data_IF_047422654984
#
_entry.id   IF_047422654984
#
_cell.length_a   1.000
_cell.length_b   1.000
_cell.length_c   1.000
_cell.angle_alpha   90.00
_cell.angle_beta   90.00
_cell.angle_gamma   90.00
#
_symmetry.space_group_name_H-M   'P 1'
#
loop_
_entity.id
_entity.type
_entity.pdbx_description
1 polymer ?
#
# COMPACT_ATOMS: atom_id res chain seq x y z
N UNK A 1 52.13 -21.12 -65.34
CA UNK A 1 53.84 -20.94 -65.87
C UNK A 1 54.38 -20.31 -64.49
N UNK A 2 54.94 -20.86 -64.09
CA UNK A 2 55.86 -20.25 -63.42
C UNK A 2 57.68 -18.82 -63.26
N UNK A 3 57.86 -17.90 -62.65
CA UNK A 3 58.98 -17.17 -62.17
C UNK A 3 58.59 -16.64 -61.15
N UNK A 4 59.13 -16.71 -59.76
CA UNK A 4 60.48 -16.17 -59.28
C UNK A 4 60.89 -14.78 -59.48
N UNK A 5 61.39 -14.39 -58.28
CA UNK A 5 62.27 -14.60 -56.88
C UNK A 5 61.77 -13.43 -55.82
N UNK A 6 62.37 -13.52 -54.45
CA UNK A 6 62.37 -14.83 -53.85
C UNK A 6 62.07 -14.54 -52.27
N UNK A 7 63.44 -14.09 -51.34
CA UNK A 7 63.12 -13.50 -49.84
C UNK A 7 64.46 -13.23 -49.34
N UNK A 8 64.85 -12.42 -48.30
CA UNK A 8 64.92 -12.64 -47.23
C UNK A 8 64.98 -11.50 -45.86
N UNK A 9 64.16 -11.85 -44.65
CA UNK A 9 65.10 -12.66 -43.32
C UNK A 9 65.57 -10.74 -43.08
N UNK A 10 65.26 -9.86 -41.93
CA UNK A 10 65.48 -10.10 -40.50
C UNK A 10 65.24 -9.05 -39.51
N UNK A 11 64.99 -9.84 -38.33
CA UNK A 11 64.75 -8.92 -36.94
C UNK A 11 63.52 -8.01 -36.44
N UNK A 12 63.80 -8.73 -34.89
CA UNK A 12 63.05 -8.02 -34.15
C UNK A 12 62.54 -7.02 -33.20
N UNK A 13 61.70 -6.54 -32.65
CA UNK A 13 61.52 -5.50 -31.33
C UNK A 13 61.55 -3.85 -31.57
N UNK A 14 60.94 -3.44 -30.91
CA UNK A 14 60.49 -2.27 -30.00
C UNK A 14 59.40 -1.71 -29.53
N UNK A 15 59.20 -1.42 -28.25
CA UNK A 15 57.61 -1.16 -27.81
C UNK A 15 57.61 0.67 -27.95
N UNK A 16 56.20 0.77 -28.36
CA UNK A 16 56.19 2.26 -27.59
C UNK A 16 54.45 2.42 -27.64
N UNK A 17 53.95 3.32 -26.69
CA UNK A 17 52.43 2.97 -26.46
C UNK A 17 51.69 4.39 -26.16
N UNK A 18 50.45 4.03 -26.42
CA UNK A 18 49.56 5.12 -26.45
C UNK A 18 49.62 6.56 -27.23
N UNK A 19 48.29 6.54 -27.96
CA UNK A 19 46.87 7.32 -28.02
C UNK A 19 45.65 6.59 -28.63
N UNK A 20 44.60 6.99 -28.19
CA UNK A 20 43.02 6.96 -29.10
C UNK A 20 43.48 7.88 -29.88
N UNK A 21 42.13 7.72 -30.72
CA UNK A 21 40.98 8.64 -30.51
C UNK A 21 39.89 7.64 -31.16
N UNK A 22 38.61 8.07 -30.90
CA UNK A 22 37.20 7.25 -30.54
C UNK A 22 36.65 7.28 -32.27
N UNK A 23 35.78 6.70 -32.96
CA UNK A 23 34.78 6.43 -33.55
C UNK A 23 34.77 5.12 -34.28
N UNK A 24 32.71 5.04 -34.44
CA UNK A 24 32.26 3.91 -35.08
C UNK A 24 33.05 2.31 -34.58
N UNK A 25 31.68 1.38 -34.78
CA UNK A 25 30.24 2.00 -35.00
C UNK A 25 29.62 0.64 -34.40
N UNK A 26 28.27 0.80 -34.14
CA UNK A 26 26.92 0.13 -33.72
C UNK A 26 26.54 -1.08 -34.79
N UNK A 27 26.71 -2.49 -34.41
CA UNK A 27 26.03 -3.44 -34.94
C UNK A 27 25.20 -3.69 -33.48
N UNK A 28 24.29 -4.22 -33.89
CA UNK A 28 23.54 -4.35 -32.72
C UNK A 28 23.08 -6.13 -32.52
N UNK A 29 23.35 -6.75 -31.61
CA UNK A 29 23.44 -8.15 -31.14
C UNK A 29 22.09 -8.19 -30.59
N UNK A 30 21.22 -9.31 -30.57
CA UNK A 30 19.80 -9.84 -29.96
C UNK A 30 20.65 -10.09 -28.27
N UNK A 31 20.04 -9.67 -27.37
CA UNK A 31 19.65 -10.42 -25.83
C UNK A 31 19.23 -11.36 -25.59
N UNK A 32 19.25 -12.21 -25.49
CA UNK A 32 18.63 -13.84 -25.20
C UNK A 32 18.28 -13.21 -23.70
N UNK A 33 17.00 -13.76 -23.30
CA UNK A 33 16.15 -13.69 -22.29
C UNK A 33 17.47 -14.88 -21.46
N UNK A 34 17.06 -14.44 -20.29
CA UNK A 34 17.13 -14.94 -18.79
C UNK A 34 18.82 -14.76 -18.92
N UNK A 35 19.31 -13.89 -17.78
CA UNK A 35 20.22 -13.48 -17.16
C UNK A 35 19.76 -14.12 -15.64
N UNK A 36 20.79 -14.47 -14.69
CA UNK A 36 21.24 -14.73 -13.42
C UNK A 36 20.95 -13.76 -12.21
N UNK A 37 20.51 -13.66 -11.57
CA UNK A 37 20.11 -12.59 -9.96
C UNK A 37 21.84 -12.26 -10.01
N UNK A 38 21.70 -10.69 -10.04
CA UNK A 38 23.27 -10.20 -9.52
C UNK A 38 22.43 -10.10 -7.98
N UNK A 39 23.56 -10.13 -7.30
CA UNK A 39 23.11 -9.32 -5.70
C UNK A 39 22.54 -8.29 -4.89
N UNK A 40 21.97 -7.76 -6.71
CA UNK A 40 20.77 -6.45 -6.44
C UNK A 40 19.73 -6.64 -5.90
N UNK A 41 19.27 -5.57 -5.04
CA UNK A 41 17.40 -5.29 -5.17
C UNK A 41 17.03 -4.29 -5.15
N UNK A 42 15.81 -3.48 -5.79
CA UNK A 42 15.56 -2.35 -6.06
C UNK A 42 14.98 -2.09 -4.69
N UNK A 43 14.91 -1.21 -4.15
CA UNK A 43 13.93 -0.83 -2.99
C UNK A 43 13.17 0.73 -3.26
N UNK A 44 12.22 1.11 -2.54
CA UNK A 44 11.80 2.54 -2.63
C UNK A 44 11.28 3.15 -0.75
N UNK A 45 12.56 4.22 -1.08
CA UNK A 45 12.65 4.95 0.54
C UNK A 45 11.43 6.23 0.40
N UNK A 46 10.37 6.06 1.20
CA UNK A 46 9.56 7.24 1.90
C UNK A 46 9.71 8.18 2.53
N UNK A 47 9.95 8.78 2.72
CA UNK A 47 10.37 10.04 3.34
C UNK A 47 9.07 10.57 4.78
N UNK A 48 9.43 10.62 5.92
CA UNK A 48 8.24 11.20 6.59
C UNK A 48 7.46 12.56 6.40
N UNK A 49 8.46 13.31 5.11
CA UNK A 49 7.68 14.25 4.39
C UNK A 49 6.46 13.88 3.15
N UNK A 50 6.55 12.34 2.57
CA UNK A 50 6.09 12.19 1.44
C UNK A 50 7.07 12.10 0.27
N UNK A 51 7.85 12.22 0.25
CA UNK A 51 9.44 12.53 -0.69
C UNK A 51 9.59 10.83 -1.11
N UNK A 52 9.71 10.32 -2.19
CA UNK A 52 9.89 9.03 -2.27
C UNK A 52 11.05 9.10 -3.29
N UNK A 53 12.04 8.13 -2.79
CA UNK A 53 13.16 7.97 -4.08
C UNK A 53 13.40 6.24 -3.93
N UNK A 54 13.35 5.86 -5.27
CA UNK A 54 13.91 4.53 -6.00
C UNK A 54 15.31 4.26 -6.07
N UNK A 55 15.77 3.00 -5.33
CA UNK A 55 16.76 2.79 -5.06
C UNK A 55 17.68 1.46 -5.08
N UNK A 56 18.83 1.16 -5.63
CA UNK A 56 19.02 0.05 -5.82
C UNK A 56 20.16 -0.36 -5.02
N UNK A 57 20.32 -1.25 -4.30
CA UNK A 57 20.68 -1.60 -3.06
C UNK A 57 21.77 -3.24 -3.61
N UNK A 58 23.41 -3.27 -3.23
CA UNK A 58 24.25 -4.40 -3.47
C UNK A 58 24.22 -5.22 -2.04
N UNK A 59 24.62 -6.29 -2.02
CA UNK A 59 24.48 -7.03 -0.87
C UNK A 59 25.00 -6.78 0.37
N UNK A 60 26.00 -5.74 0.21
CA UNK A 60 26.67 -4.59 0.79
C UNK A 60 26.39 -3.34 1.71
N UNK A 61 25.16 -3.32 1.19
CA UNK A 61 24.30 -2.36 1.44
C UNK A 61 23.92 -2.35 2.51
N UNK A 62 23.62 -1.10 3.50
CA UNK A 62 23.25 -1.40 5.32
C UNK A 62 22.25 -0.19 5.00
N UNK A 63 21.38 0.36 6.46
CA UNK A 63 20.66 1.17 6.79
C UNK A 63 21.69 2.92 6.71
N UNK A 64 22.65 2.99 6.97
CA UNK A 64 23.33 3.86 7.16
C UNK A 64 23.67 4.34 5.29
N UNK A 65 24.82 3.50 4.37
CA UNK A 65 24.06 3.64 3.12
C UNK A 65 23.15 4.25 2.64
N UNK A 66 21.95 3.88 2.70
CA UNK A 66 20.49 3.75 2.39
C UNK A 66 20.45 5.51 2.80
N UNK A 67 20.65 5.92 3.80
CA UNK A 67 20.38 6.72 4.37
C UNK A 67 21.64 8.29 4.14
N UNK A 68 22.38 7.65 3.88
CA UNK A 68 23.25 8.72 2.84
C UNK A 68 23.27 8.59 1.73
N UNK A 69 22.70 8.11 1.09
CA UNK A 69 22.50 8.25 -0.33
C UNK A 69 21.42 9.02 -0.63
N UNK A 70 20.33 8.95 0.43
CA UNK A 70 18.99 9.80 0.76
C UNK A 70 19.28 11.54 0.93
N UNK A 71 20.12 11.54 1.88
CA UNK A 71 20.88 13.12 2.23
C UNK A 71 21.56 13.65 0.93
N UNK A 72 22.11 12.91 0.24
CA UNK A 72 22.62 13.39 -1.19
C UNK A 72 21.59 13.62 -1.88
N UNK A 73 21.21 12.56 -2.18
CA UNK A 73 20.10 12.86 -3.75
C UNK A 73 18.86 13.98 -3.04
N UNK A 74 18.31 14.18 -2.37
CA UNK A 74 16.98 15.07 -1.62
C UNK A 74 17.56 16.49 -0.80
N UNK A 75 19.31 16.56 -0.59
CA UNK A 75 19.82 17.32 0.09
C UNK A 75 18.95 17.52 1.80
N UNK A 76 18.87 17.00 2.31
CA UNK A 76 18.00 16.94 3.77
C UNK A 76 19.25 16.16 4.69
N UNK A 77 18.92 16.86 5.90
CA UNK A 77 19.76 15.82 6.85
C UNK A 77 18.86 14.19 7.30
N UNK A 78 19.54 13.42 7.51
CA UNK A 78 18.94 12.16 7.86
C UNK A 78 19.71 12.05 9.36
N UNK A 79 20.45 12.89 9.99
CA UNK A 79 20.39 12.11 11.59
C UNK A 79 19.51 12.30 12.54
N UNK A 80 19.30 11.82 13.53
CA UNK A 80 18.17 11.72 14.35
C UNK A 80 17.20 10.43 13.65
N UNK A 81 17.52 9.83 12.13
CA UNK A 81 16.41 9.67 11.51
C UNK A 81 17.07 8.08 11.95
N UNK A 82 15.57 7.09 11.60
CA UNK A 82 15.65 5.34 11.47
C UNK A 82 15.08 5.28 10.46
N UNK A 83 15.80 4.33 9.70
CA UNK A 83 14.73 3.81 8.82
C UNK A 83 13.72 2.24 9.27
N UNK A 84 13.06 2.04 8.65
CA UNK A 84 11.75 1.56 9.25
C UNK A 84 10.72 0.58 8.15
N UNK A 85 10.35 -0.72 8.74
CA UNK A 85 9.56 -1.59 7.78
C UNK A 85 9.30 -2.19 8.37
N UNK A 86 7.56 -1.99 8.22
CA UNK A 86 6.66 -2.44 9.54
C UNK A 86 7.06 -2.15 11.37
N UNK A 87 6.87 -3.37 11.98
CA UNK A 87 7.72 -2.78 13.11
C UNK A 87 8.87 -2.73 13.09
N UNK A 88 9.48 -3.51 11.79
CA UNK A 88 11.03 -3.12 12.26
C UNK A 88 11.93 -2.42 11.75
N UNK A 89 12.99 -1.82 13.16
CA UNK A 89 13.82 -0.59 12.80
C UNK A 89 15.55 -1.32 12.14
N UNK A 90 15.48 -1.24 10.62
CA UNK A 90 16.71 -1.20 10.19
C UNK A 90 17.79 -0.90 10.90
N UNK A 91 18.72 -1.65 10.83
CA UNK A 91 20.58 -1.26 11.08
C UNK A 91 21.42 -2.08 10.26
N UNK A 92 22.45 -2.26 10.56
CA UNK A 92 23.51 -3.12 9.78
C UNK A 92 22.78 -3.72 8.76
N UNK A 93 22.28 -5.11 9.50
CA UNK A 93 21.28 -6.04 8.63
C UNK A 93 20.00 -5.45 7.78
N UNK A 94 19.92 -5.63 6.76
CA UNK A 94 18.68 -5.81 5.26
C UNK A 94 18.33 -7.03 5.43
N UNK A 95 18.71 -8.43 5.31
CA UNK A 95 18.45 -9.73 5.14
C UNK A 95 16.71 -9.60 4.96
N UNK A 96 15.92 -9.23 5.63
CA UNK A 96 14.19 -9.17 5.43
C UNK A 96 13.59 -8.29 4.40
N UNK A 97 14.34 -7.09 3.96
CA UNK A 97 13.98 -6.29 2.85
C UNK A 97 14.06 -7.05 1.60
N UNK A 98 13.32 -7.30 0.85
CA UNK A 98 12.62 -7.97 -0.62
C UNK A 98 12.55 -6.73 -1.47
N UNK A 99 12.95 -7.35 -2.58
CA UNK A 99 12.63 -6.57 -4.14
C UNK A 99 11.55 -6.05 -4.12
N UNK A 100 11.22 -4.71 -4.37
CA UNK A 100 10.19 -3.95 -4.69
C UNK A 100 9.85 -3.21 -3.93
N UNK A 101 10.15 -3.50 -2.25
CA UNK A 101 10.34 -3.48 -0.83
C UNK A 101 9.99 -1.55 -0.62
N UNK A 102 8.80 -1.01 0.13
CA UNK A 102 8.80 0.31 0.51
C UNK A 102 8.72 0.39 1.90
N UNK A 103 10.12 1.00 1.81
CA UNK A 103 10.69 1.34 3.38
C UNK A 103 10.26 3.33 3.83
N UNK A 104 10.40 2.95 4.89
CA UNK A 104 9.96 4.42 5.44
C UNK A 104 11.04 5.03 6.28
N UNK A 105 11.23 6.27 6.07
CA UNK A 105 12.22 7.11 6.72
C UNK A 105 11.87 7.98 7.71
N UNK A 106 11.80 7.78 9.30
CA UNK A 106 11.44 8.89 10.25
C UNK A 106 12.29 9.01 11.34
N UNK A 107 12.28 10.36 11.60
CA UNK A 107 13.15 11.00 12.74
C UNK A 107 12.41 10.21 14.18
N UNK A 108 13.48 10.01 14.64
CA UNK A 108 13.38 9.43 16.44
C UNK A 108 13.00 10.88 17.25
N UNK A 109 11.57 10.68 17.76
CA UNK A 109 11.20 11.66 18.80
C UNK A 109 11.91 11.41 19.89
N UNK A 110 13.57 12.51 19.41
CA UNK A 110 14.11 12.26 21.31
C UNK A 110 13.94 14.25 21.09
N UNK A 111 13.28 14.41 23.03
CA UNK A 111 13.03 16.33 22.29
C UNK A 111 14.73 16.84 22.90
N UNK A 112 14.83 17.26 21.65
CA UNK A 112 16.11 18.58 21.77
C UNK A 112 15.79 19.16 20.98
N UNK A 113 16.09 20.97 20.81
CA UNK A 113 16.05 22.08 20.27
C UNK A 113 16.67 21.70 19.07
N UNK A 114 15.89 21.86 17.98
CA UNK A 114 16.65 21.68 16.37
C UNK A 114 17.51 23.13 16.16
N UNK A 115 18.87 23.23 16.61
CA UNK A 115 19.81 24.72 16.20
C UNK A 115 19.38 24.04 14.35
N UNK A 116 19.35 25.10 13.62
CA UNK A 116 19.98 24.76 11.93
C UNK A 116 21.07 24.17 11.60
N UNK A 117 20.94 23.76 11.15
CA UNK A 117 22.35 22.65 10.53
C UNK A 117 22.90 23.83 9.65
N UNK A 118 24.03 24.76 9.93
CA UNK A 118 25.07 25.00 9.08
C UNK A 118 25.39 24.03 8.21
N UNK A 119 25.98 24.13 6.66
CA UNK A 119 26.71 23.07 6.36
C UNK A 119 25.90 22.08 5.66
N UNK A 120 25.03 22.60 4.75
CA UNK A 120 24.62 21.56 3.13
C UNK A 120 25.81 21.13 2.85
N UNK A 121 26.07 20.02 2.47
CA UNK A 121 26.99 19.45 1.34
C UNK A 121 26.92 19.62 -0.24
N UNK A 122 27.68 21.05 -0.57
CA UNK A 122 27.81 21.82 -2.15
C UNK A 122 27.66 20.46 -2.71
N UNK A 123 27.06 19.48 -3.07
CA UNK A 123 27.31 18.48 -4.36
C UNK A 123 26.99 18.95 -5.44
N UNK A 124 27.87 19.29 -6.06
CA UNK A 124 27.98 19.76 -7.60
C UNK A 124 27.96 18.44 -8.06
N UNK A 125 26.91 17.75 -9.00
CA UNK A 125 27.22 16.39 -9.77
C UNK A 125 27.14 15.23 -9.31
N UNK A 126 25.87 15.07 -8.80
CA UNK A 126 25.90 13.47 -8.96
C UNK A 126 23.33 13.78 -9.16
N UNK A 127 23.26 13.72 -10.35
CA UNK A 127 21.62 13.78 -9.93
C UNK A 127 21.43 12.26 -10.30
N UNK A 128 20.94 11.61 -9.46
CA UNK A 128 20.77 10.39 -9.73
C UNK A 128 19.29 10.79 -9.67
N UNK A 129 18.32 11.09 -11.19
CA UNK A 129 17.37 10.94 -11.46
C UNK A 129 16.87 9.61 -11.48
N UNK A 130 15.75 9.37 -10.94
CA UNK A 130 15.05 8.16 -10.57
C UNK A 130 15.06 7.72 -12.40
N UNK A 131 15.21 6.18 -13.18
CA UNK A 131 15.20 6.01 -14.17
C UNK A 131 14.31 4.95 -14.54
N UNK A 132 13.27 4.73 -13.32
CA UNK A 132 12.43 4.04 -12.83
C UNK A 132 11.09 4.19 -13.94
N UNK A 133 10.05 3.48 -14.44
CA UNK A 133 8.97 3.68 -14.94
C UNK A 133 8.03 4.68 -14.27
N UNK A 134 7.28 5.52 -15.10
CA UNK A 134 6.34 6.75 -14.46
C UNK A 134 5.83 5.53 -13.31
N UNK A 135 5.13 4.70 -13.71
CA UNK A 135 4.30 3.53 -12.92
C UNK A 135 5.05 2.44 -12.20
N UNK A 136 5.44 2.08 -11.05
CA UNK A 136 6.29 1.06 -10.75
C UNK A 136 5.08 -0.57 -9.57
N UNK A 137 4.59 -1.63 -9.53
CA UNK A 137 4.18 -2.12 -8.92
C UNK A 137 5.27 -2.53 -7.27
N UNK A 138 4.90 -2.37 -6.15
CA UNK A 138 5.38 -2.57 -5.03
C UNK A 138 5.22 -4.22 -4.66
N UNK A 139 6.38 -5.09 -4.39
CA UNK A 139 5.91 -6.18 -3.45
C UNK A 139 6.20 -7.09 -5.06
N UNK A 140 5.35 -8.59 -4.89
CA UNK A 140 5.53 -9.63 -5.25
C UNK A 140 4.63 -9.10 -7.11
N UNK A 141 5.10 -8.88 -7.94
CA UNK A 141 4.67 -9.12 -9.11
C UNK A 141 3.36 -9.62 -9.73
N UNK A 142 3.32 -11.09 -9.08
CA UNK A 142 2.62 -12.03 -9.53
C UNK A 142 1.14 -11.92 -8.92
N UNK A 143 0.38 -11.85 -8.02
CA UNK A 143 -0.59 -11.26 -7.47
C UNK A 143 -1.14 -10.42 -7.67
N UNK A 144 -0.57 -9.22 -8.46
CA UNK A 144 -1.54 -8.18 -9.22
C UNK A 144 -1.41 -8.41 -10.55
N UNK A 145 -1.52 -9.44 -11.38
CA UNK A 145 -1.28 -9.84 -12.71
C UNK A 145 -2.58 -9.07 -13.77
N UNK A 146 -3.68 -8.72 -12.78
CA UNK A 146 -4.86 -8.31 -13.33
C UNK A 146 -4.67 -6.65 -13.67
N UNK A 147 -3.42 -5.87 -12.85
CA UNK A 147 -2.78 -4.47 -12.73
C UNK A 147 -2.38 -4.09 -13.73
N UNK A 148 -1.38 -5.55 -14.29
CA UNK A 148 -0.07 -5.31 -15.33
C UNK A 148 -0.81 -4.81 -16.41
N UNK A 149 -2.18 -4.74 -16.97
CA UNK A 149 -2.87 -4.25 -17.90
C UNK A 149 -3.40 -2.49 -17.74
N UNK A 150 -3.82 -2.62 -16.48
CA UNK A 150 -4.14 -1.15 -16.39
C UNK A 150 -3.36 -0.71 -16.52
N UNK A 151 -2.25 -0.81 -15.48
CA UNK A 151 -0.55 0.00 -15.40
C UNK A 151 -0.19 0.52 -16.92
N UNK A 152 -0.09 -0.78 -17.96
CA UNK A 152 0.22 0.06 -19.39
C UNK A 152 -0.50 0.81 -19.91
N UNK A 153 -1.85 0.76 -19.88
CA UNK A 153 -2.79 1.68 -20.37
C UNK A 153 -2.30 3.09 -19.90
N UNK A 154 -2.59 2.88 -18.56
CA UNK A 154 -2.40 4.43 -17.62
C UNK A 154 -1.01 4.97 -18.24
N UNK A 155 0.07 4.37 -18.09
CA UNK A 155 1.93 4.63 -19.09
C UNK A 155 1.80 4.85 -20.11
N UNK A 156 0.43 4.50 -21.28
CA UNK A 156 0.76 4.61 -22.53
C UNK A 156 -0.63 6.14 -22.48
N UNK A 157 -1.46 6.22 -21.81
CA UNK A 157 -2.12 7.62 -22.13
C UNK A 157 -1.06 9.05 -21.56
N UNK A 158 -0.40 8.80 -20.22
CA UNK A 158 0.33 9.83 -19.95
C UNK A 158 1.21 9.91 -20.99
N UNK A 159 2.28 9.44 -21.67
CA UNK A 159 3.18 9.54 -22.83
C UNK A 159 2.17 9.60 -23.90
N UNK A 160 1.00 9.55 -23.89
CA UNK A 160 0.05 10.90 -25.24
C UNK A 160 -0.45 11.55 -24.97
N UNK A 161 0.12 12.37 -23.56
CA UNK A 161 -0.63 13.64 -22.99
C UNK A 161 -1.73 13.62 -22.42
N UNK A 162 -2.34 12.44 -22.18
CA UNK A 162 -3.58 11.97 -21.56
C UNK A 162 -3.01 12.42 -19.71
N UNK A 163 -3.16 13.20 -19.41
CA UNK A 163 -2.71 13.74 -17.63
C UNK A 163 -4.14 13.02 -16.80
N UNK A 164 -3.62 12.69 -16.06
CA UNK A 164 -4.70 12.23 -14.79
C UNK A 164 -5.55 13.65 -14.51
N UNK A 165 -6.92 12.98 -13.69
CA UNK A 165 -7.48 14.11 -13.44
C UNK A 165 -8.02 13.85 -11.93
N UNK A 166 -7.92 14.87 -11.12
CA UNK A 166 -7.94 15.11 -9.63
C UNK A 166 -9.30 14.76 -9.01
N UNK A 167 -9.43 14.46 -8.20
CA UNK A 167 -10.82 14.48 -7.22
C UNK A 167 -11.38 15.33 -6.39
N UNK A 168 -12.33 15.76 -6.85
CA UNK A 168 -12.60 17.42 -5.81
C UNK A 168 -13.44 16.81 -4.74
N UNK A 169 -14.30 15.82 -4.14
CA UNK A 169 -14.65 15.17 -3.33
C UNK A 169 -13.80 14.76 -2.50
N UNK A 170 -14.11 14.02 -1.17
CA UNK A 170 -13.32 13.14 -0.13
C UNK A 170 -12.21 14.09 0.52
N UNK A 171 -11.87 13.76 1.67
CA UNK A 171 -10.68 14.52 2.64
C UNK A 171 -9.44 14.00 2.01
N UNK A 172 -8.84 13.29 1.15
CA UNK A 172 -7.45 13.32 0.97
C UNK A 172 -7.53 13.31 -0.93
N UNK A 173 -6.19 13.29 -1.46
CA UNK A 173 -5.69 13.54 -2.90
C UNK A 173 -5.96 11.70 -3.31
N UNK A 174 -6.58 11.90 -4.58
CA UNK A 174 -7.19 11.27 -5.18
C UNK A 174 -7.27 11.69 -6.20
N UNK A 175 -7.06 10.68 -7.64
CA UNK A 175 -7.24 11.27 -8.64
C UNK A 175 -7.30 9.68 -9.86
N UNK A 176 -8.35 10.35 -10.96
CA UNK A 176 -8.97 9.49 -12.23
C UNK A 176 -7.66 9.71 -12.82
N UNK A 177 -7.27 7.96 -12.85
CA UNK A 177 -5.83 7.23 -14.35
C UNK A 177 -6.54 7.01 -15.42
N UNK A 178 -6.41 7.56 -16.16
CA UNK A 178 -7.28 7.66 -17.92
C UNK A 178 -6.45 6.66 -18.70
N UNK A 179 -7.21 6.03 -19.63
CA UNK A 179 -6.72 5.52 -20.51
C UNK A 179 -6.41 6.42 -21.82
N UNK A 180 -6.04 5.77 -22.98
CA UNK A 180 -5.72 6.83 -24.44
C UNK A 180 -6.59 7.29 -25.21
N UNK A 181 -8.20 6.54 -24.59
CA UNK A 181 -9.74 7.26 -25.25
C UNK A 181 -10.01 8.29 -24.00
N UNK A 182 -9.59 9.02 -22.72
CA UNK A 182 -9.77 9.97 -21.66
C UNK A 182 -10.49 9.35 -21.11
N UNK A 183 -11.20 7.72 -20.63
CA UNK A 183 -11.95 7.01 -20.17
C UNK A 183 -10.89 6.73 -19.00
N UNK A 184 -11.83 6.78 -17.64
CA UNK A 184 -11.25 6.29 -16.16
C UNK A 184 -10.55 4.75 -16.25
N UNK A 185 -10.21 4.42 -15.92
CA UNK A 185 -9.74 3.02 -15.90
C UNK A 185 -8.77 2.90 -14.51
N UNK A 186 -8.60 3.81 -13.30
CA UNK A 186 -7.96 3.35 -12.37
C UNK A 186 -7.99 4.82 -11.23
N UNK A 187 -8.57 4.39 -10.04
CA UNK A 187 -8.43 5.24 -8.89
C UNK A 187 -6.52 5.25 -8.23
N UNK A 188 -6.31 6.49 -7.92
CA UNK A 188 -5.00 6.23 -7.54
C UNK A 188 -4.98 7.53 -5.91
N UNK A 189 -4.64 6.78 -5.19
CA UNK A 189 -4.46 7.60 -3.46
C UNK A 189 -3.61 7.90 -3.03
N UNK A 190 -2.50 8.70 -3.26
CA UNK A 190 -1.20 8.86 -2.51
C UNK A 190 -1.17 8.93 -0.82
N UNK A 191 -0.09 8.54 -0.62
CA UNK A 191 -0.05 7.83 1.17
C UNK A 191 -0.04 9.44 1.56
N UNK A 192 0.68 10.21 1.00
CA UNK A 192 1.42 11.15 2.00
C UNK A 192 0.24 12.55 1.50
N UNK A 193 -0.89 11.90 0.70
CA UNK A 193 -1.65 13.01 -0.10
C UNK A 193 -3.41 12.77 1.31
N UNK A 194 -3.33 11.65 1.52
CA UNK A 194 -4.17 11.46 3.02
C UNK A 194 -4.43 12.44 3.90
N UNK A 195 -5.85 12.11 4.88
CA UNK A 195 -6.12 12.88 6.07
C UNK A 195 -5.07 13.31 6.89
N UNK A 196 -4.66 14.27 7.19
CA UNK A 196 -3.57 14.97 8.02
C UNK A 196 -2.16 14.91 7.55
N UNK A 197 -1.48 14.12 6.29
CA UNK A 197 -0.72 13.81 5.94
C UNK A 197 0.00 14.74 5.36
N UNK A 198 1.35 14.92 4.66
CA UNK A 198 2.30 16.43 5.08
C UNK A 198 1.93 17.17 3.67
N UNK A 199 1.46 16.53 2.41
CA UNK A 199 1.64 16.48 1.36
C UNK A 199 -0.27 17.02 1.05
N UNK A 200 -0.99 16.48 2.12
CA UNK A 200 -2.83 16.84 1.62
C UNK A 200 -3.40 17.91 0.88
N UNK A 201 -3.84 17.52 0.02
CA UNK A 201 -4.08 18.65 -1.13
C UNK A 201 -5.72 19.59 -0.73
N UNK A 202 -6.31 19.15 0.35
CA UNK A 202 -7.03 19.94 0.68
C UNK A 202 -7.06 20.97 2.16
N UNK A 203 -6.11 20.84 2.51
CA UNK A 203 -5.31 21.59 3.82
C UNK A 203 -5.78 20.59 4.88
N UNK A 204 -5.82 19.74 4.95
CA UNK A 204 -6.04 18.94 6.07
C UNK A 204 -4.54 18.15 6.26
N UNK A 205 -3.88 18.88 6.81
CA UNK A 205 -2.15 18.43 6.78
C UNK A 205 -2.02 18.79 8.59
N UNK A 206 -0.64 18.32 9.04
CA UNK A 206 -0.36 18.66 10.34
C UNK A 206 0.63 17.22 11.03
N UNK A 207 0.55 16.50 10.67
CA UNK A 207 0.85 14.85 11.14
C UNK A 207 2.42 14.39 9.85
N UNK A 208 3.30 13.85 10.76
CA UNK A 208 3.74 13.04 9.95
C UNK A 208 3.87 12.21 9.61
N UNK A 209 3.99 11.05 8.29
CA UNK A 209 3.95 9.58 8.19
C UNK A 209 4.16 8.40 9.21
N UNK A 210 3.41 7.89 9.72
CA UNK A 210 3.90 6.88 10.70
C UNK A 210 2.99 7.50 12.43
N UNK A 211 2.30 8.37 12.36
CA UNK A 211 1.91 9.16 13.60
C UNK A 211 0.24 8.67 13.22
N UNK A 212 -0.29 8.57 14.31
CA UNK A 212 -1.95 8.30 14.41
C UNK A 212 -2.92 9.29 14.03
N UNK A 213 -3.23 8.54 12.71
CA UNK A 213 -4.12 9.12 11.36
C UNK A 213 -5.83 10.08 11.65
N UNK A 214 -6.77 9.88 11.14
CA UNK A 214 -7.91 9.74 11.10
C UNK A 214 -8.78 9.31 12.41
N UNK A 215 -8.93 7.92 11.88
CA UNK A 215 -8.66 6.76 13.14
C UNK A 215 -7.61 6.84 14.17
N UNK A 216 -7.46 6.24 15.65
CA UNK A 216 -6.52 6.29 16.01
C UNK A 216 -5.57 5.02 16.29
N UNK A 217 -5.91 4.26 15.47
CA UNK A 217 -5.32 2.59 15.56
C UNK A 217 -5.04 2.81 13.79
N UNK A 218 -5.00 3.29 13.33
CA UNK A 218 -4.72 3.76 11.92
C UNK A 218 -3.26 5.20 11.27
N UNK A 219 -2.05 4.42 10.97
CA UNK A 219 -1.20 5.92 10.71
C UNK A 219 -1.21 6.40 9.65
N UNK A 220 -0.48 7.79 9.54
CA UNK A 220 -0.80 8.50 8.37
C UNK A 220 0.11 7.75 7.28
N UNK A 221 -0.25 8.03 6.38
CA UNK A 221 0.34 6.94 5.27
C UNK A 221 0.25 5.46 5.01
N UNK A 222 -0.29 5.28 6.04
CA UNK A 222 -0.90 3.15 5.86
C UNK A 222 -1.94 3.17 5.04
N UNK A 223 -3.64 4.03 4.42
CA UNK A 223 -4.57 3.90 4.19
C UNK A 223 -3.71 2.67 2.46
N UNK A 224 -2.96 3.10 1.66
CA UNK A 224 -2.47 2.69 0.47
C UNK A 224 -1.99 1.63 0.51
N UNK A 225 -1.45 0.73 1.90
CA UNK A 225 -1.55 -0.64 1.73
C UNK A 225 -2.67 -1.57 2.24
N UNK A 226 -3.66 -0.98 3.21
CA UNK A 226 -5.07 -1.19 3.24
C UNK A 226 -5.88 -1.81 2.82
N UNK A 227 -5.99 -0.87 1.55
CA UNK A 227 -6.57 -1.10 0.16
C UNK A 227 -5.94 -2.17 -0.32
N UNK A 228 -4.91 -2.24 -0.43
CA UNK A 228 -4.50 -3.86 -0.89
C UNK A 228 -4.24 -4.66 -0.14
N UNK A 229 -4.63 -4.96 1.23
CA UNK A 229 -5.04 -6.32 1.99
C UNK A 229 -6.38 -6.04 1.92
N UNK A 230 -7.23 -5.40 1.93
CA UNK A 230 -8.15 -5.72 1.49
C UNK A 230 -8.76 -6.43 0.24
N UNK A 231 -8.50 -6.09 -0.76
CA UNK A 231 -8.35 -6.94 -2.60
C UNK A 231 -7.46 -7.99 -2.26
N UNK A 232 -6.70 -8.26 -1.25
CA UNK A 232 -5.73 -9.44 -1.20
C UNK A 232 -6.73 -10.44 -0.33
N UNK A 233 -7.15 -9.76 1.01
CA UNK A 233 -8.22 -10.74 1.45
C UNK A 233 -9.17 -11.23 1.18
N UNK A 234 -9.98 -10.56 -0.34
CA UNK A 234 -11.36 -11.17 -0.81
C UNK A 234 -11.05 -12.31 -2.01
N UNK A 235 -10.88 -13.51 -0.88
CA UNK A 235 -10.48 -14.69 -1.41
C UNK A 235 -11.83 -14.98 -3.04
N UNK A 236 -11.11 -15.03 -3.80
CA UNK A 236 -11.82 -15.82 -5.19
C UNK A 236 -12.74 -14.56 -5.82
N UNK A 237 -12.49 -13.02 -4.92
CA UNK A 237 -13.54 -12.02 -5.49
C UNK A 237 -14.71 -12.31 -4.91
N UNK A 238 -14.92 -12.53 -3.55
CA UNK A 238 -16.29 -13.12 -3.04
C UNK A 238 -16.94 -11.81 -2.94
N UNK A 239 -16.90 -10.89 -2.70
CA UNK A 239 -16.93 -9.46 -1.97
C UNK A 239 -16.94 -8.53 -3.58
N UNK A 240 -16.33 -8.81 -4.63
CA UNK A 240 -15.88 -8.07 -5.27
C UNK A 240 -15.35 -6.72 -5.51
N UNK A 241 -14.38 -6.63 -4.26
CA UNK A 241 -13.31 -5.80 -4.18
C UNK A 241 -12.32 -5.31 -5.69
N UNK A 242 -11.72 -4.45 -5.73
CA UNK A 242 -11.72 -4.00 -7.44
C UNK A 242 -10.31 -4.55 -7.21
N UNK A 243 -9.61 -4.76 -8.55
CA UNK A 243 -8.40 -4.97 -9.02
C UNK A 243 -7.30 -4.09 -7.87
N UNK A 244 -6.96 -4.21 -7.10
CA UNK A 244 -5.84 -2.74 -6.14
C UNK A 244 -4.39 -3.24 -6.07
N UNK A 245 -3.49 -2.44 -6.43
CA UNK A 245 -2.04 -3.00 -5.81
C UNK A 245 -1.59 -1.57 -5.36
N UNK A 246 -0.25 -1.44 -4.19
CA UNK A 246 0.29 -0.55 -3.98
C UNK A 246 1.45 -0.20 -4.97
N UNK A 247 1.64 0.83 -5.91
CA UNK A 247 2.04 1.29 -6.93
C UNK A 247 3.45 2.67 -6.13
N UNK A 248 4.63 2.67 -6.88
CA UNK A 248 5.32 4.09 -6.62
C UNK A 248 4.72 4.51 -7.96
N UNK A 249 4.83 5.92 -7.92
CA UNK A 249 4.00 6.51 -9.38
C UNK A 249 4.72 7.96 -9.79
N UNK A 250 4.77 8.31 -10.09
CA UNK A 250 5.50 10.02 -10.34
C UNK A 250 5.02 10.78 -11.88
N UNK A 251 4.23 11.88 -11.61
CA UNK A 251 3.36 12.24 -12.12
C UNK A 251 3.83 13.83 -11.67
N UNK A 252 3.49 15.37 -12.36
CA UNK A 252 3.38 16.18 -12.14
C UNK A 252 2.18 17.06 -11.51
N UNK A 253 1.10 16.03 -11.37
CA UNK A 253 -0.27 16.65 -10.38
C UNK A 253 -0.28 16.50 -9.43
N UNK A 254 0.36 15.29 -8.78
CA UNK A 254 0.70 15.12 -7.60
C UNK A 254 1.04 16.21 -6.57
N UNK A 255 0.11 16.63 -5.18
CA UNK A 255 0.53 17.79 -4.62
C UNK A 255 1.70 17.84 -3.77
N UNK A 256 2.21 18.79 -3.68
CA UNK A 256 3.48 19.29 -2.67
C UNK A 256 3.41 19.93 -1.94
N UNK A 257 3.43 19.89 -0.67
CA UNK A 257 3.49 21.59 0.18
C UNK A 257 4.76 21.87 0.68
N UNK A 258 5.04 22.59 -0.12
CA UNK A 258 6.41 23.25 0.05
C UNK A 258 6.86 24.17 1.00
N UNK A 259 7.71 23.84 1.90
CA UNK A 259 8.03 24.86 3.48
C UNK A 259 8.48 25.98 3.21
N UNK A 260 7.52 26.96 3.87
CA UNK A 260 7.60 28.19 3.34
C UNK A 260 9.31 28.91 2.45
N UNK A 261 9.07 28.81 1.40
CA UNK A 261 10.12 29.66 0.91
C UNK A 261 9.31 30.12 -0.64
N UNK A 262 8.96 31.10 -0.87
CA UNK A 262 8.44 31.50 -2.39
C UNK A 262 9.84 31.93 -3.23
N UNK A 263 9.42 31.71 -4.05
CA UNK A 263 9.85 32.36 -5.50
C UNK A 263 11.10 31.44 -6.20
N UNK A 264 9.95 30.04 -6.47
CA UNK A 264 10.35 29.07 -7.90
C UNK A 264 9.73 28.85 -8.23
N UNK A 265 10.17 29.73 -10.10
CA UNK A 265 8.91 29.12 -11.40
C UNK A 265 7.98 27.80 -10.76
N UNK A 266 6.89 28.13 -11.32
CA UNK A 266 6.19 26.84 -11.54
C UNK A 266 6.05 25.75 -12.66
N UNK A 267 7.68 25.45 -12.88
CA UNK A 267 7.84 24.10 -13.95
C UNK A 267 7.09 22.96 -13.10
N UNK A 268 6.52 22.07 -13.53
CA UNK A 268 5.76 21.05 -13.58
C UNK A 268 6.94 19.69 -12.92
N UNK A 269 7.74 20.21 -12.12
CA UNK A 269 8.56 19.44 -11.66
C UNK A 269 7.44 17.86 -11.35
N UNK A 270 7.71 16.77 -12.26
CA UNK A 270 7.72 15.39 -11.83
C UNK A 270 8.17 15.21 -10.30
N UNK A 271 7.08 14.66 -9.64
CA UNK A 271 7.47 14.03 -8.60
C UNK A 271 7.16 12.46 -8.15
N UNK A 272 7.54 11.54 -7.22
CA UNK A 272 7.53 10.28 -7.05
C UNK A 272 6.77 10.27 -5.76
N UNK A 273 6.00 9.27 -5.46
CA UNK A 273 4.72 9.26 -4.52
C UNK A 273 4.54 7.57 -4.38
N UNK A 274 4.60 6.87 -2.85
CA UNK A 274 3.91 5.93 -3.05
C UNK A 274 2.08 5.69 -2.73
N UNK A 275 1.57 4.70 -3.63
CA UNK A 275 -0.34 5.64 -3.94
C UNK A 275 -1.21 4.05 -4.07
N UNK A 276 -2.59 3.48 -3.36
CA UNK A 276 -3.24 2.75 -3.96
C UNK A 276 -3.10 3.23 -5.18
N UNK A 277 -3.57 1.78 -5.92
CA UNK A 277 -3.76 1.65 -7.69
C UNK A 277 -5.15 1.03 -7.65
N UNK A 278 -6.09 1.39 -7.55
CA UNK A 278 -7.15 0.81 -7.79
C UNK A 278 -7.84 0.62 -8.83
N UNK A 279 -8.71 -0.06 -9.59
CA UNK A 279 -9.05 -0.16 -10.68
C UNK A 279 -10.48 0.82 -10.66
N UNK A 280 -10.90 1.26 -11.58
CA UNK A 280 -12.29 2.51 -11.91
C UNK A 280 -13.02 1.20 -12.20
N UNK A 281 -14.25 1.51 -11.24
CA UNK A 281 -15.27 0.67 -11.69
C UNK A 281 -16.42 1.61 -12.45
N UNK A 282 -16.89 1.47 -13.59
CA UNK A 282 -18.17 2.39 -13.84
C UNK A 282 -19.37 2.08 -13.36
N UNK A 283 -19.99 2.96 -12.35
CA UNK A 283 -21.24 2.78 -11.41
C UNK A 283 -21.92 3.86 -12.26
N UNK A 284 -23.71 3.74 -11.43
CA UNK A 284 -24.36 4.91 -11.74
C UNK A 284 -24.52 5.89 -10.90
N UNK A 285 -24.09 5.60 -9.42
CA UNK A 285 -23.94 6.32 -8.49
C UNK A 285 -23.90 5.43 -7.07
N UNK A 286 -23.39 5.76 -5.73
CA UNK A 286 -23.05 4.90 -4.62
C UNK A 286 -23.96 4.84 -3.76
N UNK A 287 -24.46 4.01 -2.69
CA UNK A 287 -25.63 3.11 -2.22
C UNK A 287 -26.17 4.15 -0.96
N UNK A 288 -25.92 5.81 -0.91
CA UNK A 288 -26.58 6.67 -0.28
C UNK A 288 -27.45 7.59 -1.14
N UNK A 289 -27.14 7.60 -2.44
CA UNK A 289 -27.87 7.77 -3.60
C UNK A 289 -29.39 6.48 -3.85
N UNK A 290 -29.16 5.55 -2.95
CA UNK A 290 -30.16 4.43 -3.66
C UNK A 290 -31.15 4.27 -2.17
N UNK A 291 -31.97 3.76 -3.10
CA UNK A 291 -32.84 2.75 -1.57
C UNK A 291 -32.18 1.66 -1.42
N UNK A 292 -31.90 0.72 -0.39
CA UNK A 292 -30.93 0.02 0.42
C UNK A 292 -31.83 -1.36 -0.11
N UNK A 293 -33.41 -0.85 0.26
CA UNK A 293 -34.06 -2.33 0.30
C UNK A 293 -34.34 -3.01 -1.44
N UNK A 294 -33.14 -2.30 -2.62
CA UNK A 294 -33.43 -3.22 -3.73
C UNK A 294 -31.80 -4.14 -4.06
N UNK A 295 -31.39 -3.82 -2.64
CA UNK A 295 -29.75 -4.48 -2.81
C UNK A 295 -29.63 -5.94 -2.53
N UNK A 296 -29.24 -6.80 -3.09
CA UNK A 296 -29.14 -8.37 -3.51
C UNK A 296 -28.72 -8.65 -2.02
N UNK A 297 -29.14 -9.61 -1.23
CA UNK A 297 -28.84 -10.33 -0.08
C UNK A 297 -27.19 -10.44 -0.15
N UNK A 298 -27.21 -11.49 -0.82
CA UNK A 298 -25.45 -12.10 -1.10
C UNK A 298 -24.48 -10.88 -1.23
N UNK A 299 -24.80 -10.03 -1.78
CA UNK A 299 -24.07 -8.91 -2.17
C UNK A 299 -23.44 -8.44 -0.77
N UNK A 300 -24.79 -8.12 0.08
CA UNK A 300 -24.73 -7.20 1.22
C UNK A 300 -23.88 -8.23 2.15
N UNK A 301 -23.96 -9.51 2.35
CA UNK A 301 -23.68 -10.40 3.01
C UNK A 301 -21.97 -10.51 2.87
N UNK A 302 -21.63 -10.63 1.49
CA UNK A 302 -20.53 -11.13 0.74
C UNK A 302 -19.27 -9.44 1.02
N UNK A 303 -19.87 -9.15 1.19
CA UNK A 303 -19.34 -7.38 1.89
C UNK A 303 -19.03 -7.19 3.61
N UNK A 304 -20.05 -7.55 4.22
CA UNK A 304 -20.16 -7.67 5.44
C UNK A 304 -19.45 -8.95 6.08
N UNK A 305 -19.39 -9.99 5.72
CA UNK A 305 -18.36 -11.17 5.71
C UNK A 305 -16.77 -10.40 5.65
N UNK A 306 -16.08 -9.59 4.72
CA UNK A 306 -14.76 -8.85 4.14
C UNK A 306 -14.63 -7.54 5.36
N UNK A 307 -16.33 -7.15 5.66
CA UNK A 307 -15.58 -5.86 6.27
C UNK A 307 -15.25 -6.37 7.90
N UNK A 308 -16.28 -7.39 8.44
CA UNK A 308 -15.95 -7.91 9.87
C UNK A 308 -14.41 -8.60 9.68
N UNK A 309 -14.31 -9.49 9.04
CA UNK A 309 -12.54 -9.80 8.84
C UNK A 309 -11.57 -8.98 9.04
N UNK A 310 -11.48 -7.90 8.15
CA UNK A 310 -10.61 -6.58 7.94
C UNK A 310 -10.79 -5.74 9.20
N UNK A 311 -12.31 -6.03 10.34
CA UNK A 311 -12.46 -4.64 10.63
C UNK A 311 -12.29 -3.66 10.15
N UNK A 312 -13.34 -3.34 9.30
CA UNK A 312 -13.75 -1.71 9.01
C UNK A 312 -13.94 -0.92 9.65
N UNK A 313 -13.35 0.29 9.90
CA UNK A 313 -13.86 1.44 10.66
C UNK A 313 -14.52 2.22 10.04
N UNK A 314 -15.05 2.42 8.59
CA UNK A 314 -15.55 3.01 7.81
C UNK A 314 -16.06 2.88 6.57
N UNK A 315 -17.26 1.74 6.54
CA UNK A 315 -18.29 1.49 5.79
C UNK A 315 -19.35 2.09 5.62
N UNK A 316 -18.99 3.45 5.30
CA UNK A 316 -20.46 4.04 5.10
C UNK A 316 -21.11 3.30 3.99
N UNK A 317 -22.22 3.96 3.48
CA UNK A 317 -23.21 4.11 2.23
C UNK A 317 -22.25 4.53 1.52
N UNK A 318 -21.54 5.77 1.10
CA UNK A 318 -20.93 6.45 -0.11
C UNK A 318 -19.51 5.51 -0.19
N UNK A 319 -19.48 4.28 0.45
CA UNK A 319 -18.52 3.85 0.13
C UNK A 319 -18.73 2.52 -0.26
N UNK A 320 -19.91 1.97 -0.93
CA UNK A 320 -20.03 1.40 -1.34
C UNK A 320 -21.06 1.78 -3.11
N UNK A 321 -20.18 0.88 -4.03
CA UNK A 321 -20.60 1.80 -5.46
C UNK A 321 -21.72 0.78 -5.83
N UNK A 322 -23.06 1.09 -6.59
CA UNK A 322 -23.79 0.84 -7.21
C UNK A 322 -23.83 0.89 -8.72
N UNK A 323 -23.90 -0.42 -9.24
CA UNK A 323 -23.82 -0.20 -11.04
C UNK A 323 -25.20 -1.28 -11.24
N UNK A 324 -26.22 -0.73 -12.16
CA UNK A 324 -27.17 -0.96 -12.98
C UNK A 324 -27.03 -2.31 -13.84
N UNK A 325 -27.67 -3.62 -14.14
CA UNK A 325 -27.62 -4.34 -14.86
C UNK A 325 -28.92 -4.17 -15.75
N UNK A 326 -28.57 -3.32 -16.93
CA UNK A 326 -29.77 -3.45 -17.40
C UNK A 326 -29.65 -4.26 -18.71
N UNK A 327 -30.54 -5.58 -18.06
CA UNK A 327 -30.87 -6.64 -19.10
C UNK A 327 -32.39 -6.96 -19.48
N UNK A 328 -32.85 -7.35 -20.34
CA UNK A 328 -34.26 -7.43 -21.06
C UNK A 328 -34.78 -8.30 -20.02
N UNK A 329 -35.45 -7.97 -18.92
CA UNK A 329 -36.51 -8.20 -17.70
C UNK A 329 -36.11 -8.05 -16.40
N UNK A 330 -34.50 -7.86 -16.34
CA UNK A 330 -33.94 -7.40 -14.88
C UNK A 330 -34.35 -6.53 -14.30
N UNK A 331 -35.61 -5.91 -14.26
CA UNK A 331 -36.27 -4.28 -13.94
C UNK A 331 -35.71 -4.51 -12.30
N UNK A 332 -34.48 -3.64 -11.92
CA UNK A 332 -34.46 -3.28 -10.40
C UNK A 332 -32.52 -4.23 -10.05
N UNK A 333 -32.54 -5.05 -10.79
CA UNK A 333 -31.22 -5.76 -10.28
C UNK A 333 -29.96 -5.08 -10.42
N UNK A 334 -28.74 -4.62 -9.94
CA UNK A 334 -28.22 -3.79 -9.04
C UNK A 334 -26.94 -4.94 -8.59
N UNK A 335 -25.70 -4.33 -9.12
CA UNK A 335 -24.09 -5.24 -8.33
C UNK A 335 -24.00 -3.81 -7.52
N UNK A 336 -23.22 -4.56 -6.11
CA UNK A 336 -22.66 -3.45 -5.12
C UNK A 336 -21.62 -3.85 -5.32
N UNK A 337 -20.38 -3.08 -5.23
CA UNK A 337 -19.25 -3.14 -5.39
C UNK A 337 -18.36 -2.20 -4.42
N UNK A 338 -17.83 -2.91 -3.11
CA UNK A 338 -16.88 -2.24 -1.79
C UNK A 338 -15.86 -1.42 -2.70
N UNK A 339 -15.45 -0.24 -1.99
CA UNK A 339 -14.56 0.69 -2.09
C UNK A 339 -14.05 0.89 -0.92
N UNK A 340 -13.12 1.76 -0.83
CA UNK A 340 -12.46 2.68 -0.08
C UNK A 340 -11.85 1.91 1.68
N UNK A 341 -11.12 1.06 1.47
CA UNK A 341 -10.76 -0.04 2.78
C UNK A 341 -9.46 0.77 3.49
N UNK A 342 -9.29 2.17 2.94
CA UNK A 342 -8.62 2.48 3.39
C UNK A 342 -7.99 2.83 5.41
N UNK A 343 -9.47 2.63 6.05
CA UNK A 343 -9.54 2.40 7.60
C UNK A 343 -9.93 1.15 7.89
N UNK A 344 -9.85 -0.06 7.57
CA UNK A 344 -9.46 -0.89 7.77
C UNK A 344 -8.21 -1.57 8.61
N UNK A 345 -8.01 -2.85 9.25
CA UNK A 345 -6.48 -3.65 9.92
C UNK A 345 -6.46 -2.83 10.60
N UNK A 346 -6.85 -2.27 11.86
CA UNK A 346 -6.60 -1.30 13.36
C UNK A 346 -5.46 -1.74 13.79
N UNK A 347 -4.49 -1.40 14.54
CA UNK A 347 -3.73 -1.90 15.34
C UNK A 347 -4.63 -2.28 16.78
N UNK A 348 -5.43 -1.45 17.13
CA UNK A 348 -6.68 -1.95 18.45
C UNK A 348 -7.48 -2.04 18.04
N UNK A 349 -8.57 -2.68 18.89
CA UNK A 349 -10.14 -2.76 18.75
C UNK A 349 -10.37 -0.95 19.19
N UNK A 350 -11.42 -0.51 17.87
CA UNK A 350 -11.94 0.96 18.67
C UNK A 350 -13.42 0.65 17.73
N UNK A 351 -14.09 1.58 17.84
CA UNK A 351 -15.66 1.51 17.27
C UNK A 351 -15.51 1.11 15.94
N UNK A 352 -15.91 0.16 15.59
CA UNK A 352 -16.10 -0.31 13.64
C UNK A 352 -17.28 0.82 12.79
N UNK A 353 -16.97 0.77 11.99
CA UNK A 353 -18.34 1.43 11.30
C UNK A 353 -18.99 0.28 10.00
N UNK A 354 -20.53 0.04 10.21
CA UNK A 354 -20.96 -1.02 9.38
C UNK A 354 -22.05 -0.89 8.69
N UNK A 355 -22.41 0.42 7.93
CA UNK A 355 -23.97 0.89 7.43
C UNK A 355 -24.56 0.20 6.88
N UNK A 356 -24.06 -1.59 6.88
CA UNK A 356 -24.92 -2.29 6.33
C UNK A 356 -26.03 -3.03 7.54
N UNK A 357 -25.33 -3.12 9.29
CA UNK A 357 -26.44 -3.87 10.16
C UNK A 357 -27.72 -2.39 10.02
N UNK A 358 -28.05 -1.86 9.68
CA UNK A 358 -29.31 -1.42 9.57
C UNK A 358 -30.12 -1.53 7.89
N UNK A 359 -29.56 -2.69 7.52
CA UNK A 359 -29.70 -2.79 6.01
C UNK A 359 -30.97 -4.33 6.48
N UNK A 360 -32.43 -4.43 5.83
CA UNK A 360 -32.72 -5.53 6.08
C UNK A 360 -32.12 -6.56 5.50
N UNK A 361 -31.41 -6.75 4.92
CA UNK A 361 -30.80 -7.79 4.58
C UNK A 361 -29.66 -8.20 4.78
N UNK A 362 -29.02 -7.96 6.36
CA UNK A 362 -28.41 -8.38 7.10
C UNK A 362 -28.19 -8.98 8.08
N UNK A 363 -30.11 -9.14 8.36
CA UNK A 363 -30.88 -9.70 9.35
C UNK A 363 -31.79 -10.79 8.75
N UNK A 364 -30.95 -11.08 7.40
CA UNK A 364 -30.97 -12.63 6.85
C UNK A 364 -29.99 -13.61 7.14
N UNK A 365 -30.78 -14.83 7.79
CA UNK A 365 -29.21 -15.87 7.73
C UNK A 365 -28.80 -16.57 6.71
N UNK A 366 -27.14 -16.71 6.79
CA UNK A 366 -26.37 -16.66 5.57
C UNK A 366 -27.00 -18.10 4.82
N UNK A 367 -26.09 -17.95 3.35
CA UNK A 367 -26.89 -19.36 2.71
C UNK A 367 -25.97 -20.13 2.81
N UNK A 368 -25.88 -20.76 2.44
CA UNK A 368 -24.75 -22.46 2.17
C UNK A 368 -24.04 -22.01 1.50
N UNK A 369 -23.74 -21.23 0.82
CA UNK A 369 -21.94 -20.61 0.08
C UNK A 369 -21.47 -19.74 1.18
N UNK A 370 -22.47 -19.15 1.70
CA UNK A 370 -21.40 -18.16 2.53
C UNK A 370 -21.02 -18.66 3.66
N UNK A 371 -21.82 -19.59 4.39
CA UNK A 371 -21.49 -20.39 5.57
C UNK A 371 -19.94 -21.08 4.83
N UNK A 372 -19.65 -21.96 3.57
CA UNK A 372 -19.06 -22.85 3.53
C UNK A 372 -18.30 -21.90 2.66
N UNK A 373 -18.01 -20.54 2.70
CA UNK A 373 -16.96 -19.95 2.28
C UNK A 373 -16.51 -19.07 3.47
N UNK A 374 -16.80 -18.87 4.42
CA UNK A 374 -16.98 -18.59 6.05
C UNK A 374 -15.68 -19.52 6.39
N UNK A 375 -16.42 -20.90 6.17
CA UNK A 375 -15.34 -22.18 7.12
C UNK A 375 -14.03 -22.13 6.40
N UNK A 376 -14.02 -22.08 4.86
CA UNK A 376 -12.68 -22.47 4.19
C UNK A 376 -11.44 -21.08 4.91
N UNK A 377 -12.21 -20.37 5.53
CA UNK A 377 -11.19 -19.10 5.90
C UNK A 377 -10.12 -20.10 6.71
N UNK A 378 -8.87 -19.25 6.33
CA UNK A 378 -7.36 -19.51 7.21
C UNK A 378 -6.52 -18.63 7.87
N UNK A 379 -7.13 -17.66 8.53
CA UNK A 379 -6.45 -16.53 9.30
C UNK A 379 -5.03 -16.51 9.20
N UNK A 380 -4.02 -17.94 9.57
CA UNK A 380 -2.66 -17.91 9.63
C UNK A 380 -2.25 -17.86 8.18
N UNK A 381 -2.73 -18.47 6.99
CA UNK A 381 -2.57 -18.36 6.04
C UNK A 381 -2.95 -16.62 4.97
N UNK A 382 -3.89 -16.29 5.41
CA UNK A 382 -3.51 -14.53 5.39
C UNK A 382 -2.82 -13.90 6.07
N UNK A 383 -2.20 -14.15 7.41
CA UNK A 383 -0.92 -13.31 8.00
C UNK A 383 0.22 -13.71 7.41
N UNK A 384 0.84 -14.94 6.60
CA UNK A 384 1.33 -14.70 6.03
C UNK A 384 1.45 -14.80 4.90
N UNK A 385 0.58 -14.52 4.16
CA UNK A 385 0.40 -14.17 2.78
C UNK A 385 0.33 -12.26 2.75
N UNK A 386 -0.01 -12.18 3.71
CA UNK A 386 -0.16 -10.22 4.19
C UNK A 386 1.29 -10.28 4.48
N UNK A 387 2.23 -10.99 5.42
CA UNK A 387 3.61 -10.44 5.16
C UNK A 387 4.02 -11.17 4.36
N UNK A 388 4.31 -11.61 3.48
CA UNK A 388 4.60 -11.59 1.83
C UNK A 388 4.68 -10.66 0.96
N UNK A 389 3.30 -9.91 0.74
CA UNK A 389 3.03 -8.85 -0.19
C UNK A 389 2.88 -7.98 0.18
N UNK A 390 2.66 -7.30 1.60
CA UNK A 390 2.60 -6.50 2.36
C UNK A 390 3.45 -6.44 3.53
N UNK A 391 4.86 -6.58 3.19
CA UNK A 391 5.52 -6.78 4.31
C UNK A 391 5.80 -5.52 5.53
N UNK A 392 5.17 -4.24 5.37
CA UNK A 392 4.87 -3.23 6.04
C UNK A 392 3.74 -3.18 6.83
N UNK A 393 3.10 -3.96 6.74
CA UNK A 393 1.99 -4.36 7.43
C UNK A 393 2.17 -4.65 9.00
N UNK A 394 1.69 -4.46 10.27
CA UNK A 394 2.34 -4.22 11.24
C UNK A 394 1.43 -5.65 12.15
N UNK A 395 2.28 -5.88 13.19
CA UNK A 395 1.84 -7.54 13.83
C UNK A 395 0.58 -7.10 14.75
N UNK A 396 0.06 -6.54 14.97
CA UNK A 396 -0.73 -5.58 15.69
C UNK A 396 -2.24 -5.75 14.75
N UNK A 397 -2.10 -5.21 13.66
CA UNK A 397 -3.21 -5.58 12.44
C UNK A 397 -3.34 -6.36 12.00
N UNK A 398 -2.08 -7.75 11.23
CA UNK A 398 -2.36 -9.19 11.85
C UNK A 398 -3.09 -9.61 13.20
N UNK A 399 -2.87 -9.56 14.49
CA UNK A 399 -3.86 -9.85 15.35
C UNK A 399 -5.38 -9.67 15.36
N UNK A 400 -5.26 -8.57 14.69
CA UNK A 400 -7.12 -8.07 14.51
C UNK A 400 -7.70 -8.30 13.71
N UNK A 401 -7.12 -8.94 12.59
CA UNK A 401 -7.73 -9.64 11.44
C UNK A 401 -7.71 -11.54 11.58
N UNK A 402 -6.63 -11.90 12.80
CA UNK A 402 -6.65 -13.66 13.49
C UNK A 402 -8.25 -13.47 14.20
N UNK A 403 -8.32 -12.60 14.88
CA UNK A 403 -9.13 -12.54 16.01
C UNK A 403 -10.89 -12.47 15.28
N UNK A 404 -10.80 -11.50 14.53
CA UNK A 404 -12.19 -11.16 13.93
C UNK A 404 -12.85 -12.25 12.77
N UNK A 405 -11.46 -12.80 12.45
CA UNK A 405 -11.69 -14.24 11.62
C UNK A 405 -12.19 -15.50 12.00
N UNK A 406 -11.58 -15.41 13.16
CA UNK A 406 -12.00 -16.64 14.29
C UNK A 406 -13.48 -16.11 14.45
N UNK A 407 -13.87 -14.77 14.78
CA UNK A 407 -15.25 -14.27 15.99
C UNK A 407 -16.21 -14.37 14.70
N UNK A 408 -15.96 -14.59 13.72
CA UNK A 408 -17.11 -14.69 12.43
C UNK A 408 -16.85 -16.23 12.60
N UNK A 409 -16.39 -17.29 12.26
CA UNK A 409 -16.22 -18.17 12.09
C UNK A 409 -17.23 -18.80 13.24
N UNK A 410 -16.95 -19.12 14.43
CA UNK A 410 -17.45 -19.54 15.68
C UNK A 410 -19.17 -18.86 15.85
N UNK A 411 -19.17 -17.34 15.15
CA UNK A 411 -20.55 -16.75 15.53
C UNK A 411 -21.33 -17.52 13.99
N UNK A 412 -21.07 -17.60 12.79
CA UNK A 412 -21.47 -18.37 11.55
C UNK A 412 -21.77 -19.44 11.94
N UNK A 413 -21.28 -20.35 12.66
CA UNK A 413 -21.48 -21.47 13.35
C UNK A 413 -22.03 -21.84 14.48
N UNK A 414 -22.78 -20.78 15.05
CA UNK A 414 -23.68 -20.26 15.84
C UNK A 414 -24.93 -19.90 15.40
N UNK A 415 -24.99 -19.93 14.22
CA UNK A 415 -26.36 -19.44 12.99
C UNK A 415 -26.48 -17.66 13.60
N UNK A 416 -25.73 -17.17 13.68
CA UNK A 416 -26.09 -15.59 13.83
C UNK A 416 -25.79 -15.00 12.19
N UNK A 417 -26.96 -14.02 12.35
CA UNK A 417 -27.13 -13.67 11.07
C UNK A 417 -25.77 -12.18 10.99
N UNK A 418 -25.73 -11.31 9.68
CA UNK A 418 -25.03 -10.37 9.21
C UNK A 418 -24.95 -9.71 10.50
N UNK A 419 -26.17 -8.97 10.94
CA UNK A 419 -26.56 -8.03 11.56
C UNK A 419 -25.98 -7.97 12.90
N UNK A 420 -26.54 -9.54 13.47
CA UNK A 420 -26.18 -9.70 14.49
C UNK A 420 -24.44 -9.70 15.36
N UNK A 421 -23.79 -10.47 14.49
CA UNK A 421 -22.32 -10.29 14.13
C UNK A 421 -21.65 -8.77 14.02
N UNK A 422 -22.57 -7.81 13.44
CA UNK A 422 -21.81 -6.60 13.45
C UNK A 422 -22.31 -5.69 14.75
N UNK A 423 -24.17 -6.08 15.30
CA UNK A 423 -24.11 -5.38 16.65
C UNK A 423 -22.96 -6.07 17.81
N UNK A 424 -22.62 -7.17 17.75
CA UNK A 424 -21.79 -7.45 18.92
C UNK A 424 -20.29 -7.06 18.58
N UNK A 425 -19.87 -6.42 17.47
CA UNK A 425 -18.82 -5.94 17.13
C UNK A 425 -18.63 -4.21 17.49
N UNK A 426 -19.90 -3.52 17.47
CA UNK A 426 -20.10 -1.91 17.17
C UNK A 426 -20.35 -1.87 18.93
N UNK A 427 -19.90 -0.60 19.29
CA UNK A 427 -20.16 -0.30 20.92
C UNK A 427 -21.47 0.65 20.85
N UNK A 428 -22.42 -0.04 21.92
CA UNK A 428 -23.49 1.05 22.69
C UNK A 428 -23.29 2.23 22.97
N UNK A 429 -23.91 3.38 22.23
CA UNK A 429 -24.19 5.08 21.89
C UNK A 429 -25.09 4.81 23.58
N UNK A 430 -24.62 5.05 24.89
CA UNK A 430 -25.46 5.59 25.94
C UNK A 430 -25.04 6.95 26.32
N UNK A 431 -26.52 7.78 27.13
CA UNK A 431 -26.39 9.08 27.56
C UNK A 431 -25.29 8.55 28.93
N UNK A 432 -24.37 8.79 28.84
CA UNK A 432 -23.42 8.53 29.92
C UNK A 432 -21.74 8.67 29.18
N UNK A 433 -21.12 7.69 28.25
CA UNK A 433 -20.30 7.38 27.80
C UNK A 433 -20.55 6.20 26.58
N UNK A 434 -19.52 5.52 25.80
CA UNK A 434 -19.20 4.32 25.08
C UNK A 434 -18.91 3.98 26.15
N UNK A 435 -19.84 2.28 26.18
CA UNK A 435 -19.18 0.99 26.47
C UNK A 435 -18.53 0.62 25.53
N UNK A 436 -17.71 -0.88 26.00
CA UNK A 436 -16.92 -1.61 25.11
C UNK A 436 -17.96 -2.25 24.38
N UNK A 437 -17.99 -2.94 23.20
CA UNK A 437 -18.42 -3.97 22.05
C UNK A 437 -18.25 -5.38 23.19
N UNK A 438 -19.51 -6.25 23.09
CA UNK A 438 -19.04 -7.94 22.76
C UNK A 438 -18.19 -8.15 22.95
N UNK A 439 -17.51 -7.79 21.87
CA UNK A 439 -16.42 -8.51 21.07
C UNK A 439 -14.88 -7.79 22.02
N UNK A 440 -15.14 -6.96 22.53
CA UNK A 440 -14.04 -6.09 23.41
C UNK A 440 -14.33 -6.41 24.55
N UNK A 441 -15.42 -7.18 25.33
CA UNK A 441 -15.67 -7.23 26.51
C UNK A 441 -15.08 -8.89 26.51
N UNK A 442 -15.47 -10.01 25.34
CA UNK A 442 -14.82 -10.72 25.36
C UNK A 442 -13.11 -10.93 25.18
N UNK A 443 -12.42 -9.71 24.70
CA UNK A 443 -11.17 -9.53 24.18
C UNK A 443 -10.21 -9.16 25.97
N UNK A 444 -11.62 -8.48 26.53
CA UNK A 444 -10.85 -8.36 28.11
C UNK A 444 -10.84 -9.09 28.95
N UNK A 445 -11.76 -10.28 29.26
CA UNK A 445 -11.71 -11.08 29.88
C UNK A 445 -10.66 -12.31 29.73
N UNK A 446 -10.89 -12.60 28.14
CA UNK A 446 -9.68 -12.97 27.96
C UNK A 446 -8.31 -13.01 28.06
N UNK A 447 -7.60 -11.63 27.86
CA UNK A 447 -6.14 -10.94 28.68
C UNK A 447 -6.14 -11.65 30.12
N UNK A 448 -7.88 -11.09 30.50
CA UNK A 448 -7.69 -11.50 32.38
C UNK A 448 -7.06 -12.51 32.48
N UNK A 449 -8.08 -13.88 31.99
CA UNK A 449 -7.80 -15.41 31.66
C UNK A 449 -6.39 -15.93 31.76
N UNK A 450 -5.62 -14.93 30.80
CA UNK A 450 -4.03 -15.35 30.72
C UNK A 450 -2.90 -14.80 31.64
N UNK A 451 -3.25 -13.22 32.26
CA UNK A 451 -3.00 -12.91 33.34
C UNK A 451 -2.31 -13.76 34.04
N UNK A 452 -3.70 -14.06 34.89
CA UNK A 452 -3.95 -15.16 36.03
C UNK A 452 -3.08 -16.05 35.97
N UNK A 453 -3.44 -17.01 34.28
CA UNK A 453 -2.26 -18.34 34.13
C UNK A 453 -0.84 -18.11 34.48
N UNK A 454 -0.35 -17.10 34.10
CA UNK A 454 0.99 -16.60 34.16
C UNK A 454 1.43 -16.08 35.62
N UNK A 455 0.62 -15.73 36.29
CA UNK A 455 0.97 -15.59 37.87
C UNK A 455 0.86 -16.72 38.19
N UNK A 456 -0.06 -17.74 38.00
CA UNK A 456 0.17 -19.19 38.67
C UNK A 456 1.19 -19.98 37.97
N UNK A 457 2.22 -19.75 36.75
CA UNK A 457 3.15 -20.27 36.68
C UNK A 457 4.47 -19.47 36.23
N UNK A 458 4.81 -19.89 38.04
CA UNK A 458 6.30 -19.42 38.37
C UNK A 458 7.12 -20.49 37.62
N UNK A 459 8.19 -19.50 36.75
CA UNK A 459 9.25 -20.04 35.85
C UNK A 459 10.11 -20.60 36.91
N UNK A 460 10.14 -22.08 36.64
CA UNK A 460 10.97 -22.84 37.39
C UNK A 460 12.10 -22.88 36.91
N UNK A 461 12.55 -21.90 37.61
CA UNK A 461 14.74 -21.86 38.32
C UNK A 461 14.93 -23.35 38.76
N UNK A 462 15.26 -24.01 37.99
CA UNK A 462 15.67 -25.45 38.16
C UNK A 462 17.97 -25.12 37.87
N UNK A 463 17.93 -24.45 38.82
CA UNK A 463 19.33 -24.45 38.72
C UNK A 463 20.16 -25.27 39.30
N UNK A 464 21.13 -25.96 38.03
CA UNK A 464 22.22 -26.70 38.46
C UNK A 464 22.67 -27.10 36.97
#
# INVERSE_FOLDING_TARGET
MSRKLDSPVQTQMAVAAFKSPLGGEYHGSKRMEGRQNSGRRRVFVQTETGCVLGMELDRSDNAHTVKRRLQIALNMSTEESSLTFGDMVLKNDLSAVRNDSPLLLTRNYLHRSSSTPCLSPTGRDIQQRDQSSPIEILGQSNSFAKMKPLIKESIKAIKNGVDPLRVHSGLGGAYYFRNSRGLSVAIVKPTDEEPFAPNNPKGFVGKALGQPGLKRSVRVGETGFREVAAYLLDHDHFANVPPTALVKITHSIFNVNGGVNGNKTHEKKQVSKIASFQQFIPHDFDASDHGTSSFPVSSVHRIGILDIRIFNTDRHAGNLLVRKLDGVGSFGQVDLIPIDHGLCLPETLEDPYFEWIHWPQASIPFSDDELDYIKKLEPGKDCDMLRMQLPMIREACLRVLVLCTMFLKEAATYGLCLAEIGEMMSREFRPGGEEPSELELVCIEARKLIAEREVFSPRGDLGR
#
